data_IF_200953389284
#
_entry.id   IF_200953389284
#
_cell.length_a   1.000
_cell.length_b   1.000
_cell.length_c   1.000
_cell.angle_alpha   90.00
_cell.angle_beta   90.00
_cell.angle_gamma   90.00
#
_symmetry.space_group_name_H-M   'P 1'
#
loop_
_entity.id
_entity.type
_entity.pdbx_description
1 polymer ?
#
# COMPACT_ATOMS: atom_id res chain seq x y z
N UNK A 1 -16.29 -2.98 3.54
CA UNK A 1 -16.37 -2.85 4.71
C UNK A 1 -14.92 -2.50 5.29
N UNK A 2 -14.26 -1.80 5.32
CA UNK A 2 -13.10 -1.20 5.54
C UNK A 2 -12.59 -1.44 7.30
N UNK A 3 -12.01 -2.80 7.55
CA UNK A 3 -11.36 -2.94 8.64
C UNK A 3 -10.33 -2.39 9.14
N UNK A 4 -10.16 -0.68 8.72
CA UNK A 4 -8.78 -0.69 8.64
C UNK A 4 -9.00 0.69 9.76
N UNK A 5 -9.65 0.41 10.80
CA UNK A 5 -9.59 1.58 11.98
C UNK A 5 -9.17 1.37 13.19
N UNK A 6 -8.30 -0.04 13.12
CA UNK A 6 -7.88 -0.37 14.37
C UNK A 6 -6.19 0.05 14.22
N UNK A 7 -5.39 0.43 13.19
CA UNK A 7 -3.97 1.08 13.41
C UNK A 7 -4.00 2.43 13.88
N UNK A 8 -3.40 2.71 14.43
CA UNK A 8 -2.49 3.89 15.27
C UNK A 8 -2.53 4.76 14.19
N UNK A 9 -3.33 5.88 14.25
CA UNK A 9 -2.98 7.03 12.45
C UNK A 9 -2.16 7.57 12.92
N UNK A 10 -1.04 7.50 11.79
CA UNK A 10 0.00 8.02 11.93
C UNK A 10 0.18 9.44 11.18
N UNK A 11 0.63 10.43 11.55
CA UNK A 11 0.91 11.57 10.89
C UNK A 11 1.04 11.46 9.47
N UNK A 12 0.66 12.04 8.26
CA UNK A 12 1.14 11.97 6.86
C UNK A 12 2.35 12.01 6.72
N UNK A 13 3.14 12.44 6.81
CA UNK A 13 4.67 12.11 7.22
C UNK A 13 5.09 11.23 7.58
N UNK A 14 4.84 10.36 8.67
CA UNK A 14 5.26 9.19 9.15
C UNK A 14 5.02 8.33 8.74
N UNK A 15 3.63 8.53 7.98
CA UNK A 15 3.11 7.18 7.07
C UNK A 15 3.79 6.78 5.68
N UNK A 16 4.20 7.89 5.02
CA UNK A 16 5.21 7.98 3.62
C UNK A 16 5.99 7.47 4.02
N UNK A 17 6.86 7.74 5.44
CA UNK A 17 8.30 7.43 5.36
C UNK A 17 8.38 5.98 5.61
N UNK A 18 6.97 5.62 6.48
CA UNK A 18 6.95 3.98 6.51
C UNK A 18 6.41 3.24 5.03
N UNK A 19 6.03 3.49 4.57
CA UNK A 19 5.75 3.07 3.04
C UNK A 19 6.61 2.80 2.66
N UNK A 20 7.52 4.60 2.24
CA UNK A 20 8.35 4.03 2.05
C UNK A 20 9.71 2.98 2.62
N UNK A 21 10.08 3.04 3.27
CA UNK A 21 10.95 2.16 4.09
C UNK A 21 10.47 0.64 3.73
N UNK A 22 9.03 0.56 4.00
CA UNK A 22 8.92 -0.82 3.55
C UNK A 22 8.93 -1.23 2.11
N UNK A 23 8.52 -0.38 1.12
CA UNK A 23 9.00 -0.82 -0.31
C UNK A 23 10.01 -0.97 -0.86
N UNK A 24 11.08 0.62 -0.20
CA UNK A 24 12.52 -0.10 0.15
C UNK A 24 13.48 -1.37 0.38
N UNK A 25 12.63 -1.99 1.22
CA UNK A 25 12.66 -2.81 2.07
C UNK A 25 12.81 -4.33 0.91
N UNK A 26 11.08 -4.54 0.27
CA UNK A 26 11.07 -5.43 -0.21
C UNK A 26 11.60 -5.47 -1.88
N UNK A 27 12.00 -4.58 -2.14
CA UNK A 27 12.90 -3.67 -3.18
C UNK A 27 14.35 -4.76 -2.93
N UNK A 28 15.06 -4.26 -2.21
CA UNK A 28 16.73 -4.88 -2.09
C UNK A 28 16.30 -6.15 -1.28
N UNK A 29 15.91 -6.75 -0.71
CA UNK A 29 15.99 -8.18 0.11
C UNK A 29 15.27 -9.26 -0.76
N UNK A 30 16.08 -9.61 -2.25
CA UNK A 30 15.41 -10.71 -2.35
C UNK A 30 15.31 -12.01 -1.72
N UNK A 31 16.37 -12.34 -0.39
CA UNK A 31 16.44 -13.31 0.05
C UNK A 31 14.96 -13.18 0.83
N UNK A 32 13.89 -12.56 0.77
CA UNK A 32 12.32 -12.01 1.91
C UNK A 32 11.76 -12.81 0.91
N UNK A 33 12.13 -13.37 -0.34
CA UNK A 33 10.98 -13.28 -1.93
C UNK A 33 10.46 -15.03 -1.13
N UNK A 34 9.01 -15.21 -1.20
CA UNK A 34 8.86 -16.61 -0.59
C UNK A 34 8.59 -17.43 0.78
N UNK A 35 9.44 -16.44 1.80
CA UNK A 35 10.23 -16.73 2.86
C UNK A 35 8.95 -16.31 3.79
N UNK A 36 8.56 -17.13 4.98
CA UNK A 36 7.39 -16.37 6.14
C UNK A 36 8.06 -15.26 6.97
N UNK A 37 7.65 -14.43 7.39
CA UNK A 37 8.74 -13.50 7.79
C UNK A 37 7.39 -12.85 8.67
N UNK A 38 7.99 -13.16 10.25
CA UNK A 38 7.26 -13.23 11.46
C UNK A 38 6.95 -11.35 11.17
N UNK A 39 6.06 -10.86 11.54
CA UNK A 39 6.00 -9.38 11.97
C UNK A 39 6.97 -8.86 13.25
N UNK A 40 7.33 -9.32 13.88
CA UNK A 40 7.88 -8.98 15.06
C UNK A 40 9.34 -8.97 14.33
N UNK A 41 9.88 -9.97 13.43
CA UNK A 41 11.33 -9.92 12.27
C UNK A 41 11.49 -8.46 11.92
N UNK A 42 10.12 -8.26 11.00
CA UNK A 42 10.04 -7.10 10.09
C UNK A 42 10.75 -6.07 11.10
N UNK A 43 10.24 -5.79 12.02
CA UNK A 43 10.68 -4.41 13.12
C UNK A 43 12.29 -4.69 12.98
N UNK A 44 12.70 -5.10 13.17
CA UNK A 44 14.27 -5.95 13.48
C UNK A 44 14.74 -5.72 12.10
N UNK A 45 14.34 -5.54 10.72
CA UNK A 45 14.67 -5.64 9.36
C UNK A 45 15.00 -4.23 9.29
N UNK A 46 14.04 -3.40 9.71
CA UNK A 46 14.01 -1.73 9.03
C UNK A 46 14.09 -0.95 10.74
N UNK A 47 14.91 -0.46 10.86
CA UNK A 47 15.67 0.31 11.99
C UNK A 47 14.71 1.49 11.78
N UNK A 48 13.77 2.05 10.86
CA UNK A 48 13.24 3.24 10.85
C UNK A 48 11.61 2.67 11.59
N UNK A 49 11.41 1.32 10.74
CA UNK A 49 9.88 0.76 11.33
C UNK A 49 10.50 0.40 13.14
N UNK A 50 11.24 -0.19 13.43
CA UNK A 50 11.55 -0.19 15.17
C UNK A 50 10.77 0.10 15.92
N UNK A 51 10.28 1.49 15.78
CA UNK A 51 9.81 2.39 16.62
C UNK A 51 7.89 2.07 16.42
N UNK A 52 7.72 1.55 15.27
CA UNK A 52 6.25 0.95 15.40
C UNK A 52 6.01 -0.55 15.73
N UNK A 53 4.62 -0.53 16.63
CA UNK A 53 4.64 -1.96 17.39
C UNK A 53 4.05 -2.92 15.77
N UNK A 54 4.19 -3.91 15.77
CA UNK A 54 3.89 -5.09 14.90
C UNK A 54 2.35 -5.00 14.53
N UNK A 55 1.33 -4.58 14.49
CA UNK A 55 -0.02 -4.39 14.14
C UNK A 55 0.41 -3.16 13.57
N UNK A 56 0.73 -2.16 13.67
CA UNK A 56 0.83 -1.01 12.96
C UNK A 56 1.73 -1.38 11.61
N UNK A 57 3.09 -2.03 11.94
CA UNK A 57 3.50 -2.77 10.69
C UNK A 57 2.90 -3.82 9.22
N UNK A 58 1.64 -4.44 10.18
CA UNK A 58 0.86 -5.19 9.63
C UNK A 58 -0.01 -4.58 8.82
N UNK A 59 -0.72 -3.74 9.05
CA UNK A 59 -1.95 -2.88 8.73
C UNK A 59 -0.87 -2.18 7.31
N UNK A 60 0.22 -1.34 7.71
CA UNK A 60 0.85 -0.70 6.15
C UNK A 60 1.15 -1.74 5.40
N UNK A 61 1.63 -2.49 5.79
CA UNK A 61 2.00 -3.72 4.77
C UNK A 61 1.02 -4.11 3.99
N UNK A 62 0.00 -4.64 4.76
CA UNK A 62 -1.46 -5.10 4.06
C UNK A 62 -2.01 -3.91 3.43
N UNK A 63 -2.19 -2.71 3.20
CA UNK A 63 -1.94 -1.17 2.83
C UNK A 63 -1.44 -1.65 1.08
N UNK A 64 -0.17 -1.77 1.37
CA UNK A 64 0.63 -1.93 0.15
C UNK A 64 0.21 -3.29 -0.38
N UNK A 65 -0.31 -4.45 -0.08
CA UNK A 65 -0.76 -5.34 -0.78
C UNK A 65 -1.87 -4.91 -1.44
N UNK A 66 -3.07 -4.15 -0.78
CA UNK A 66 -4.51 -3.73 -1.17
C UNK A 66 -3.91 -2.74 -2.87
N UNK A 67 -2.75 -1.82 -2.20
CA UNK A 67 -2.67 -1.39 -3.63
C UNK A 67 -2.00 -1.59 -4.80
N UNK A 68 -1.95 -3.35 -4.60
CA UNK A 68 -1.03 -3.54 -5.43
C UNK A 68 0.12 -3.52 -5.30
N UNK A 69 1.27 -2.94 -4.72
CA UNK A 69 2.40 -2.65 -4.64
C UNK A 69 2.86 -4.10 -4.63
N UNK A 70 2.89 -4.97 -3.68
CA UNK A 70 3.33 -6.17 -3.16
C UNK A 70 3.24 -7.60 -4.45
N UNK A 71 4.05 -8.35 -4.73
CA UNK A 71 3.39 -9.33 -5.37
C UNK A 71 3.54 -10.44 -4.25
N UNK A 72 2.42 -11.93 -4.41
CA UNK A 72 1.66 -12.76 -4.01
C UNK A 72 1.98 -12.66 -2.65
N UNK A 73 1.53 -11.38 -1.81
CA UNK A 73 1.43 -10.96 -0.42
C UNK A 73 0.58 -11.95 0.14
N UNK A 74 0.92 -12.67 1.31
CA UNK A 74 0.08 -13.86 1.94
C UNK A 74 0.04 -13.13 3.62
N UNK A 75 -1.26 -12.96 4.12
CA UNK A 75 -1.09 -12.72 5.58
C UNK A 75 -1.55 -14.17 6.39
N UNK A 76 -0.73 -14.55 7.17
CA UNK A 76 -0.74 -15.94 8.40
C UNK A 76 -0.99 -15.62 9.06
N UNK A 77 -1.14 -14.59 10.07
CA UNK A 77 -1.08 -14.24 11.05
C UNK A 77 -0.47 -13.56 11.95
N UNK A 78 0.68 -14.67 12.14
CA UNK A 78 1.85 -13.82 13.26
C UNK A 78 2.89 -13.53 12.11
N UNK A 79 2.55 -13.97 10.85
CA UNK A 79 3.36 -13.98 9.97
C UNK A 79 3.16 -13.86 8.78
N UNK A 80 3.83 -13.34 7.40
CA UNK A 80 3.76 -12.87 6.35
C UNK A 80 4.49 -13.92 5.51
N UNK A 81 4.18 -13.91 3.51
CA UNK A 81 5.09 -14.12 2.69
C UNK A 81 4.86 -13.21 2.07
N UNK A 82 5.68 -12.74 0.95
CA UNK A 82 5.54 -11.98 -0.08
C UNK A 82 6.46 -12.24 -1.40
N UNK A 83 6.52 -11.77 -2.82
CA UNK A 83 7.42 -12.23 -3.30
C UNK A 83 8.12 -11.27 -4.49
N UNK A 84 8.31 -9.96 -4.03
CA UNK A 84 8.79 -8.87 -4.13
C UNK A 84 7.89 -7.79 -4.37
N UNK A 85 8.60 -6.61 -5.01
CA UNK A 85 7.35 -5.47 -5.90
C UNK A 85 6.95 -6.02 -7.12
N UNK A 86 5.54 -5.20 -7.31
CA UNK A 86 4.66 -5.46 -8.44
C UNK A 86 5.97 -4.57 -9.30
N UNK A 87 5.41 -4.32 -10.54
CA UNK A 87 5.93 -3.00 -11.40
C UNK A 87 5.48 -1.68 -10.98
N UNK A 88 4.47 -1.76 -10.37
CA UNK A 88 3.94 -0.42 -9.61
C UNK A 88 4.76 -0.01 -8.31
N UNK A 89 4.53 -1.36 -7.44
CA UNK A 89 6.13 -1.15 -6.38
C UNK A 89 6.66 -0.69 -6.99
N UNK A 90 7.59 -0.99 -7.63
CA UNK A 90 8.89 -0.83 -8.04
C UNK A 90 9.22 0.49 -8.96
N UNK A 91 8.17 1.02 -9.78
CA UNK A 91 8.10 2.89 -9.85
C UNK A 91 7.56 3.07 -8.61
N UNK A 92 7.12 2.50 -7.32
CA UNK A 92 6.76 3.07 -5.94
C UNK A 92 8.35 3.28 -5.61
N UNK A 93 9.50 2.89 -5.61
CA UNK A 93 10.62 3.14 -5.28
C UNK A 93 11.78 4.14 -5.51
N UNK A 94 11.01 4.63 -6.99
CA UNK A 94 12.38 5.52 -7.45
C UNK A 94 11.79 7.12 -7.65
N UNK A 95 11.19 7.44 -6.35
CA UNK A 95 11.45 8.58 -6.12
C UNK A 95 10.17 9.79 -6.58
N UNK A 96 9.46 9.11 -7.81
CA UNK A 96 8.22 10.11 -8.55
C UNK A 96 7.23 10.05 -7.58
N UNK A 97 7.51 10.18 -6.15
CA UNK A 97 6.11 9.93 -5.29
C UNK A 97 5.45 11.28 -4.41
N UNK A 98 5.96 12.38 -4.73
CA UNK A 98 5.38 13.39 -4.25
C UNK A 98 3.94 14.08 -4.56
N UNK A 99 4.08 13.34 -6.11
CA UNK A 99 2.88 13.99 -6.56
C UNK A 99 2.26 12.65 -6.46
N UNK A 100 2.52 12.10 -6.75
CA UNK A 100 1.27 10.78 -6.97
C UNK A 100 0.90 10.33 -5.59
N UNK A 101 1.38 10.54 -4.40
CA UNK A 101 0.74 10.13 -3.14
C UNK A 101 -0.37 11.48 -2.68
N UNK A 102 -0.45 12.22 -3.55
CA UNK A 102 -1.89 13.23 -3.33
C UNK A 102 -2.35 12.92 -3.98
N UNK A 103 -2.48 12.09 -5.46
CA UNK A 103 -3.53 11.65 -6.24
C UNK A 103 -4.25 10.51 -5.74
N UNK A 104 -3.19 9.40 -5.54
CA UNK A 104 -3.90 7.98 -4.95
C UNK A 104 -4.29 7.89 -3.37
N UNK A 105 -3.90 8.68 -2.30
CA UNK A 105 -4.30 9.03 -1.02
C UNK A 105 -5.41 10.09 -0.78
N UNK A 106 -5.57 11.29 -2.22
CA UNK A 106 -6.49 11.98 -1.84
C UNK A 106 -7.90 11.56 -1.89
N UNK A 107 -8.95 11.46 -0.88
CA UNK A 107 -10.41 11.20 -0.89
C UNK A 107 -11.03 12.22 -2.42
N UNK A 108 -10.70 13.52 -2.40
CA UNK A 108 -11.28 13.94 -3.31
C UNK A 108 -11.02 13.47 -4.90
N UNK A 109 -9.76 13.02 -5.09
CA UNK A 109 -9.45 12.80 -6.39
C UNK A 109 -9.82 11.37 -6.61
N UNK A 110 -10.43 10.45 -5.49
CA UNK A 110 -10.99 8.98 -5.90
C UNK A 110 -12.59 9.33 -6.26
N UNK A 111 -12.92 10.88 -5.77
CA UNK A 111 -14.32 11.23 -5.70
C UNK A 111 -14.68 11.97 -6.94
N UNK A 112 -13.77 12.83 -7.77
CA UNK A 112 -13.43 12.97 -9.04
C UNK A 112 -13.24 11.83 -9.60
N UNK A 113 -12.55 10.94 -9.37
CA UNK A 113 -12.63 9.68 -10.70
C UNK A 113 -13.77 9.00 -10.79
N UNK A 114 -14.76 8.76 -9.52
CA UNK A 114 -15.73 8.16 -9.15
C UNK A 114 -17.20 9.20 -10.04
N UNK A 115 -17.00 10.61 -9.90
CA UNK A 115 -17.99 11.27 -10.36
C UNK A 115 -17.69 11.01 -12.40
N UNK A 116 -16.23 11.38 -12.58
CA UNK A 116 -15.57 10.96 -14.36
C UNK A 116 -16.40 9.54 -14.78
N UNK A 117 -16.17 8.59 -13.52
CA UNK A 117 -16.87 7.36 -14.29
C UNK A 117 -18.65 6.99 -14.38
N UNK A 118 -19.18 8.30 -13.36
CA UNK A 118 -20.38 8.33 -13.31
C UNK A 118 -21.10 9.00 -14.47
N UNK A 119 -20.45 9.93 -14.71
CA UNK A 119 -20.70 11.02 -15.89
C UNK A 119 -20.59 10.19 -17.09
N UNK A 120 -19.50 9.43 -17.51
CA UNK A 120 -18.96 9.06 -18.85
C UNK A 120 -20.15 7.67 -19.05
N UNK A 121 -20.62 6.83 -17.69
CA UNK A 121 -21.47 5.76 -17.31
C UNK A 121 -23.06 6.65 -18.01
N UNK A 122 -23.29 7.72 -17.45
CA UNK A 122 -24.69 8.74 -17.76
C UNK A 122 -24.49 8.87 -19.43
N UNK A 123 -23.44 9.05 -19.69
CA UNK A 123 -23.42 9.25 -21.42
C UNK A 123 -23.75 8.54 -22.08
N UNK A 124 -23.37 7.80 -21.76
CA UNK A 124 -23.21 6.10 -22.26
C UNK A 124 -24.91 5.69 -22.27
N UNK A 125 -25.17 5.76 -21.25
CA UNK A 125 -26.97 4.76 -20.91
C UNK A 125 -27.57 5.59 -21.89
N UNK A 126 -27.47 7.21 -22.41
CA UNK A 126 -28.32 8.09 -22.46
C UNK A 126 -28.14 7.81 -24.50
N UNK A 127 -26.75 7.44 -24.73
CA UNK A 127 -26.84 7.38 -25.94
C UNK A 127 -27.05 6.05 -26.42
N UNK A 128 -27.54 4.56 -25.70
CA UNK A 128 -27.95 3.70 -25.97
C UNK A 128 -29.71 3.71 -25.79
N UNK A 129 -30.49 4.69 -25.46
CA UNK A 129 -31.62 4.78 -25.37
C UNK A 129 -32.47 5.51 -26.66
N UNK A 130 -31.76 6.05 -27.72
CA UNK A 130 -32.32 6.46 -29.22
C UNK A 130 -31.65 5.29 -29.92
#
# INVERSE_FOLDING_TARGET
MSAHRDAVPLCEQEERALIGALLALFAQRRALRGTALRWEALAALLPEAVRHPPEVLRAYTRQCSEFQLLRGFADHGEAFTQNGLTRLGRFWTKGKWAALYAIAWDPLVNLASLAVAMLLYMGWSWLRGR
#
